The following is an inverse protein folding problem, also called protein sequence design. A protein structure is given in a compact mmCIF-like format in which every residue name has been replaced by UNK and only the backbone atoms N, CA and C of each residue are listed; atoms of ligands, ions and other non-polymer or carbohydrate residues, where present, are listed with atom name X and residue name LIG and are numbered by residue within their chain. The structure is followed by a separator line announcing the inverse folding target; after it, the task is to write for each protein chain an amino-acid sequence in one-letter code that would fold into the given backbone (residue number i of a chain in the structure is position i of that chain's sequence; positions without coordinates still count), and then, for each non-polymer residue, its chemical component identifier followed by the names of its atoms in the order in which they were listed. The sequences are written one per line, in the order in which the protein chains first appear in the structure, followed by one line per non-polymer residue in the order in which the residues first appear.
data_IF_144887902357
#
_entry.id   IF_144887902357
#
_cell.length_a   1.000
_cell.length_b   1.000
_cell.length_c   1.000
_cell.angle_alpha   90.00
_cell.angle_beta   90.00
_cell.angle_gamma   90.00
#
_symmetry.space_group_name_H-M   'P 1'
#
loop_
_entity.id
_entity.type
_entity.pdbx_description
1 polymer ?
#
# COMPACT_ATOMS: atom_id res chain seq x y z
N UNK A 1 -35.85 -7.21 -20.78
CA UNK A 1 -35.19 -8.67 -20.14
C UNK A 1 -33.83 -7.49 -19.86
N UNK A 2 -33.81 -6.70 -19.04
CA UNK A 2 -32.70 -5.63 -18.68
C UNK A 2 -31.69 -6.31 -18.19
N UNK A 3 -30.11 -6.44 -18.43
CA UNK A 3 -29.25 -7.09 -18.24
C UNK A 3 -28.26 -6.15 -17.11
N UNK A 4 -28.24 -6.19 -15.97
CA UNK A 4 -27.88 -5.26 -15.21
C UNK A 4 -26.05 -5.83 -15.22
N UNK A 5 -25.34 -5.31 -16.40
CA UNK A 5 -23.82 -5.40 -16.42
C UNK A 5 -23.42 -4.78 -15.45
N UNK A 6 -22.14 -5.29 -15.34
CA UNK A 6 -21.49 -5.02 -13.86
C UNK A 6 -21.71 -5.16 -12.64
N UNK A 7 -22.87 -6.27 -12.22
CA UNK A 7 -22.91 -5.96 -10.49
C UNK A 7 -22.84 -7.90 -10.56
N UNK A 8 -22.24 -8.61 -11.44
CA UNK A 8 -22.31 -9.60 -10.95
C UNK A 8 -21.17 -10.50 -9.75
N UNK A 9 -20.04 -9.63 -10.14
CA UNK A 9 -18.79 -9.66 -9.23
C UNK A 9 -18.59 -8.73 -7.72
N UNK A 10 -18.73 -9.05 -6.66
CA UNK A 10 -18.90 -8.65 -5.38
C UNK A 10 -17.65 -9.34 -4.68
N UNK A 11 -17.61 -8.77 -3.70
CA UNK A 11 -16.93 -9.42 -2.37
C UNK A 11 -17.65 -8.68 -0.77
N UNK A 12 -17.74 -9.93 -0.16
CA UNK A 12 -18.40 -9.26 0.78
C UNK A 12 -16.56 -9.52 1.96
N UNK A 13 -16.81 -8.03 2.60
CA UNK A 13 -15.38 -8.17 3.54
C UNK A 13 -15.40 -9.13 4.61
N UNK A 14 -14.52 -9.32 5.33
CA UNK A 14 -14.21 -9.70 6.44
C UNK A 14 -14.71 -9.15 7.76
N UNK A 15 -14.28 -8.10 7.61
CA UNK A 15 -14.24 -6.59 8.81
C UNK A 15 -15.47 -6.54 8.70
N UNK A 16 -16.73 -6.88 9.81
CA UNK A 16 -17.78 -5.18 9.09
C UNK A 16 -17.87 -4.52 9.55
N UNK A 17 -17.35 -3.81 11.11
CA UNK A 17 -17.19 -2.78 11.68
C UNK A 17 -16.99 -2.10 10.97
N UNK A 18 -15.71 -1.96 10.51
CA UNK A 18 -14.40 -1.17 9.60
C UNK A 18 -14.25 -1.58 8.31
N UNK A 19 -14.91 -1.76 7.47
CA UNK A 19 -14.57 -2.21 5.98
C UNK A 19 -14.11 -1.19 5.09
N UNK A 20 -12.95 -1.37 4.16
CA UNK A 20 -12.35 -0.27 3.34
C UNK A 20 -12.06 -0.77 2.38
N UNK A 21 -12.41 -0.05 1.00
CA UNK A 21 -12.07 -0.59 -0.39
C UNK A 21 -10.65 -1.30 -0.77
N UNK A 22 -9.99 -0.83 -0.34
CA UNK A 22 -8.43 -1.19 -0.18
C UNK A 22 -8.14 -2.35 0.46
N UNK A 23 -8.88 -3.13 1.33
CA UNK A 23 -8.50 -4.55 2.11
C UNK A 23 -8.82 -5.73 0.76
N UNK A 24 -9.02 -5.08 -0.23
CA UNK A 24 -8.98 -6.64 -1.37
C UNK A 24 -7.89 -6.51 -1.85
N UNK A 25 -7.36 -8.17 -1.47
CA UNK A 25 -5.61 -8.04 -1.89
C UNK A 25 -5.87 -7.88 -3.72
N UNK A 26 -4.42 -7.69 -4.44
CA UNK A 26 -3.85 -7.39 -5.65
C UNK A 26 -4.35 -8.44 -6.54
N UNK A 27 -4.60 -10.04 -6.03
CA UNK A 27 -4.77 -11.04 -6.82
C UNK A 27 -6.45 -11.06 -6.99
N UNK A 28 -7.69 -10.51 -6.10
CA UNK A 28 -8.81 -11.00 -6.09
C UNK A 28 -9.04 -9.27 -6.86
N UNK A 29 -8.21 -8.06 -6.73
CA UNK A 29 -8.32 -6.75 -7.52
C UNK A 29 -9.31 -6.65 -8.72
N UNK A 30 -7.81 -7.11 -9.52
CA UNK A 30 -8.22 -7.09 -11.44
C UNK A 30 -9.85 -8.14 -11.55
N UNK A 31 -10.03 -9.30 -10.78
CA UNK A 31 -10.98 -10.44 -10.85
C UNK A 31 -12.26 -9.12 -10.76
N UNK A 32 -12.68 -8.47 -9.35
CA UNK A 32 -13.62 -7.53 -8.86
C UNK A 32 -13.80 -6.71 -9.93
N UNK A 33 -12.66 -5.72 -10.56
CA UNK A 33 -12.67 -4.92 -11.33
C UNK A 33 -12.65 -5.20 -12.62
N UNK A 34 -13.20 -6.56 -13.06
CA UNK A 34 -13.50 -6.75 -14.74
C UNK A 34 -11.81 -7.04 -15.81
N UNK A 35 -11.09 -6.83 -15.06
CA UNK A 35 -9.82 -6.58 -15.81
C UNK A 35 -9.13 -7.71 -16.02
N UNK A 36 -10.20 -8.62 -14.99
CA UNK A 36 -9.07 -10.15 -15.78
C UNK A 36 -10.10 -10.91 -15.24
N UNK A 37 -10.15 -12.38 -16.14
CA UNK A 37 -11.13 -12.88 -15.36
C UNK A 37 -10.28 -14.24 -15.06
N UNK A 38 -9.28 -14.05 -14.54
CA UNK A 38 -8.70 -15.43 -13.70
C UNK A 38 -8.89 -14.78 -12.27
N UNK A 39 -9.28 -15.88 -10.93
CA UNK A 39 -9.29 -15.77 -10.17
C UNK A 39 -8.44 -15.21 -8.72
N UNK A 40 -8.74 -14.72 -8.04
CA UNK A 40 -7.16 -14.73 -6.60
C UNK A 40 -6.80 -15.97 -6.79
N UNK A 41 -7.50 -17.02 -6.56
CA UNK A 41 -6.51 -18.13 -6.15
C UNK A 41 -5.11 -18.41 -7.45
N UNK A 42 -6.16 -18.50 -8.55
CA UNK A 42 -4.82 -18.65 -9.74
C UNK A 42 -4.21 -17.87 -9.63
N UNK A 43 -4.17 -16.24 -9.51
CA UNK A 43 -3.27 -15.57 -9.41
C UNK A 43 -2.27 -15.30 -8.02
N UNK A 44 -2.65 -16.13 -7.37
CA UNK A 44 -1.96 -15.94 -5.81
C UNK A 44 -0.71 -17.49 -6.61
N UNK A 45 -0.90 -17.99 -6.98
CA UNK A 45 0.27 -19.32 -7.18
C UNK A 45 1.28 -18.57 -8.21
N UNK A 46 0.90 -17.11 -9.13
CA UNK A 46 1.60 -16.88 -9.78
C UNK A 46 2.72 -15.50 -8.53
N UNK A 47 2.22 -14.97 -7.19
CA UNK A 47 2.35 -14.11 -6.28
C UNK A 47 4.41 -14.55 -6.05
N UNK A 48 5.53 -13.11 -6.79
CA UNK A 48 6.77 -13.45 -5.92
C UNK A 48 7.06 -13.77 -4.81
N UNK A 49 7.78 -15.09 -4.82
CA UNK A 49 7.82 -15.39 -3.25
C UNK A 49 9.13 -14.74 -2.69
N UNK A 50 10.19 -14.58 -3.80
CA UNK A 50 11.58 -13.88 -3.43
C UNK A 50 11.15 -12.19 -2.79
N UNK A 51 10.47 -11.42 -3.08
CA UNK A 51 10.11 -9.73 -3.10
C UNK A 51 8.86 -9.30 -2.43
N UNK A 52 8.00 -10.50 -2.80
CA UNK A 52 6.11 -10.19 -2.45
C UNK A 52 6.23 -10.15 -0.78
N UNK A 53 5.98 -8.58 -0.70
CA UNK A 53 5.14 -8.13 0.07
C UNK A 53 3.57 -8.43 0.90
N UNK A 54 3.47 -8.63 1.68
CA UNK A 54 2.05 -8.73 1.99
C UNK A 54 1.27 -7.34 1.79
N UNK A 55 -0.08 -8.19 1.50
CA UNK A 55 -1.32 -7.16 1.17
C UNK A 55 -1.39 -6.40 2.57
N UNK A 56 -1.27 -5.36 2.65
CA UNK A 56 -1.63 -4.12 3.90
C UNK A 56 -2.82 -3.09 3.17
N UNK A 57 -3.85 -2.79 3.48
CA UNK A 57 -4.67 -1.76 3.54
C UNK A 57 -4.26 -0.36 3.82
N UNK A 58 -4.69 0.54 2.72
CA UNK A 58 -4.42 2.24 3.13
C UNK A 58 -5.13 2.58 4.40
N UNK A 59 -4.19 3.09 5.28
CA UNK A 59 -3.83 3.25 6.93
C UNK A 59 -4.06 5.04 6.57
N UNK A 60 -3.81 5.16 5.55
CA UNK A 60 -4.34 6.93 5.50
C UNK A 60 -5.28 7.62 6.35
N UNK A 61 -4.99 8.31 7.30
CA UNK A 61 -5.13 8.57 8.58
C UNK A 61 -5.50 8.64 9.59
N UNK A 62 -4.76 7.21 9.49
CA UNK A 62 -5.24 6.06 11.42
C UNK A 62 -3.84 6.95 11.92
N UNK A 63 -3.15 7.53 11.94
CA UNK A 63 -2.37 8.00 12.45
C UNK A 63 -0.58 8.03 11.69
N UNK A 64 0.24 8.99 11.91
CA UNK A 64 1.73 9.12 11.50
C UNK A 64 2.20 8.23 11.42
N UNK A 65 2.37 7.01 12.19
CA UNK A 65 3.38 6.15 12.19
C UNK A 65 2.68 4.96 11.15
N UNK A 66 1.25 4.79 10.94
CA UNK A 66 0.69 4.53 9.87
C UNK A 66 1.38 4.68 8.61
N UNK A 67 2.02 5.60 8.05
CA UNK A 67 1.51 6.68 6.96
C UNK A 67 2.80 6.91 6.84
N UNK A 68 3.16 7.00 5.29
CA UNK A 68 4.16 7.09 4.29
C UNK A 68 4.79 8.25 4.39
N UNK A 69 5.83 8.78 5.08
CA UNK A 69 6.72 10.01 5.16
C UNK A 69 7.81 10.21 4.00
N UNK A 70 7.81 11.31 3.52
CA UNK A 70 9.18 10.89 2.40
C UNK A 70 10.25 11.40 3.29
N UNK A 71 11.00 11.32 2.68
CA UNK A 71 12.81 11.49 3.61
C UNK A 71 12.69 12.42 3.73
N UNK A 72 12.51 13.69 3.34
CA UNK A 72 12.67 15.04 4.10
C UNK A 72 11.47 15.48 4.81
N UNK A 73 10.66 14.85 5.28
CA UNK A 73 9.51 15.30 5.79
C UNK A 73 9.53 15.18 7.51
N UNK A 74 9.03 16.56 8.31
CA UNK A 74 9.69 16.92 9.21
C UNK A 74 9.52 15.33 10.23
N UNK A 75 8.24 14.79 10.50
CA UNK A 75 7.46 13.35 11.20
C UNK A 75 8.54 12.24 10.64
N UNK A 76 9.43 11.99 9.46
CA UNK A 76 10.44 10.80 9.16
C UNK A 76 11.16 10.98 10.23
N UNK A 77 11.22 9.73 11.20
CA UNK A 77 11.91 9.35 11.92
C UNK A 77 13.12 9.19 11.35
N UNK A 78 13.88 8.96 10.41
CA UNK A 78 14.88 9.03 9.37
C UNK A 78 15.20 10.65 8.22
N UNK A 79 14.85 11.60 9.07
CA UNK A 79 14.91 12.64 8.17
C UNK A 79 16.11 12.63 7.30
N UNK A 80 16.53 12.56 5.76
CA UNK A 80 17.90 13.05 5.33
C UNK A 80 17.91 14.25 5.17
N UNK A 81 19.11 14.69 5.71
CA UNK A 81 20.02 15.80 4.57
C UNK A 81 20.50 15.17 3.48
N UNK A 82 19.96 16.99 2.58
CA UNK A 82 20.30 16.50 1.04
C UNK A 82 21.67 17.44 0.98
N UNK A 83 21.99 18.27 1.97
CA UNK A 83 23.50 18.47 1.71
C UNK A 83 24.25 17.70 0.93
N UNK A 84 25.13 18.68 -0.47
CA UNK A 84 26.08 17.91 -1.81
C UNK A 84 27.00 17.83 -1.35
N UNK A 85 27.70 18.96 0.16
CA UNK A 85 28.88 18.86 0.32
C UNK A 85 29.17 18.47 1.80
N UNK A 86 30.20 18.43 2.52
CA UNK A 86 30.63 17.96 3.95
C UNK A 86 31.23 19.65 4.43
N UNK A 87 30.52 20.65 4.74
CA UNK A 87 30.82 22.00 5.65
C UNK A 87 32.21 21.28 6.30
N UNK A 88 33.22 22.26 6.60
CA UNK A 88 34.50 22.59 7.50
C UNK A 88 33.74 22.49 8.69
N UNK A 89 34.21 21.64 9.46
CA UNK A 89 33.89 21.80 11.06
C UNK A 89 35.58 22.40 12.14
N UNK A 90 35.41 23.58 12.35
CA UNK A 90 36.41 23.82 13.15
C UNK A 90 37.09 22.76 14.42
N UNK A 91 38.23 22.20 14.79
CA UNK A 91 38.53 22.05 15.83
C UNK A 91 37.98 22.86 17.18
N UNK A 92 37.47 22.26 17.86
CA UNK A 92 37.33 23.22 19.18
C UNK A 92 38.61 23.02 20.15
N UNK A 93 38.72 24.67 20.21
CA UNK A 93 40.15 25.03 21.52
C UNK A 93 39.86 25.07 22.55
N UNK A 94 40.39 24.30 23.41
CA UNK A 94 40.44 23.75 24.77
C UNK A 94 40.38 24.96 25.58
#
# INVERSE_FOLDING_TARGET
MWHFVGRHRWVEYVEKGRYNASQVPPEWHGWLHFITDHTGDELLMLRPKRYGVEHKENLSGEGEEYIYHSKGHALNPDQKDWTRYQPWQPAKSE
#
